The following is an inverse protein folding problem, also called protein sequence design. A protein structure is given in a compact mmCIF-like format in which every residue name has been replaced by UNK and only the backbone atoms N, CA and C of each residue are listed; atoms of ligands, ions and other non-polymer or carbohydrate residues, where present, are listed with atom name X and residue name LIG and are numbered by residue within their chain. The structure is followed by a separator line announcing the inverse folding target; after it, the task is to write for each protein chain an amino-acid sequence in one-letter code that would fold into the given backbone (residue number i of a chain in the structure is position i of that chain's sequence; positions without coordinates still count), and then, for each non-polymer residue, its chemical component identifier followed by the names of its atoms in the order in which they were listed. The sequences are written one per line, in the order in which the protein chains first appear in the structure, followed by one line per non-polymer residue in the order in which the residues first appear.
data_IF_858853540614
#
_entry.id   IF_858853540614
#
_cell.length_a   1.000
_cell.length_b   1.000
_cell.length_c   1.000
_cell.angle_alpha   90.00
_cell.angle_beta   90.00
_cell.angle_gamma   90.00
#
_symmetry.space_group_name_H-M   'P 1'
#
loop_
_entity.id
_entity.type
_entity.pdbx_description
1 polymer ?
#
# COMPACT_ATOMS: atom_id res chain seq x y z
N UNK A 1 -7.27 -34.28 -11.89
CA UNK A 1 -6.73 -33.39 -10.55
C UNK A 1 -4.98 -32.53 -11.52
N UNK A 2 -5.47 -30.74 -11.07
CA UNK A 2 -4.25 -30.57 -11.41
C UNK A 2 -3.14 -30.66 -11.42
N UNK A 3 -2.01 -30.83 -12.25
CA UNK A 3 -0.59 -31.76 -11.95
C UNK A 3 0.77 -30.73 -12.09
N UNK A 4 -0.16 -29.54 -11.96
CA UNK A 4 0.79 -28.35 -11.90
C UNK A 4 0.17 -27.11 -11.01
N UNK A 5 1.47 -26.10 -10.83
CA UNK A 5 1.43 -25.14 -9.99
C UNK A 5 1.01 -24.06 -11.10
N UNK A 6 0.51 -22.73 -10.93
CA UNK A 6 0.95 -21.57 -11.36
C UNK A 6 0.86 -20.14 -11.39
N UNK A 7 1.57 -19.34 -11.72
CA UNK A 7 1.97 -18.12 -11.27
C UNK A 7 1.05 -17.04 -12.27
N UNK A 8 0.34 -16.21 -11.82
CA UNK A 8 -0.24 -15.15 -12.10
C UNK A 8 0.02 -14.02 -12.04
N UNK A 9 0.18 -12.85 -13.19
CA UNK A 9 0.72 -11.35 -12.88
C UNK A 9 -0.75 -10.35 -13.08
N UNK A 10 -1.13 -9.51 -12.28
CA UNK A 10 -2.35 -8.69 -12.68
C UNK A 10 -1.43 -7.21 -13.53
N UNK A 11 -2.04 -7.10 -14.47
CA UNK A 11 -1.67 -5.96 -15.35
C UNK A 11 -3.13 -5.06 -15.65
N UNK A 12 -2.89 -3.79 -15.02
CA UNK A 12 -4.51 -3.15 -15.74
C UNK A 12 -5.81 -3.66 -14.98
N UNK A 13 -5.46 -4.46 -13.73
CA UNK A 13 -6.78 -5.22 -12.91
C UNK A 13 -6.95 -6.48 -14.02
N UNK A 14 -6.35 -6.85 -14.96
CA UNK A 14 -6.50 -8.14 -15.93
C UNK A 14 -5.29 -9.29 -15.26
N UNK A 15 -5.70 -10.37 -15.18
CA UNK A 15 -4.80 -11.90 -14.43
C UNK A 15 -4.75 -12.56 -15.55
N UNK A 16 -3.53 -12.40 -16.01
CA UNK A 16 -2.79 -13.10 -17.00
C UNK A 16 -2.05 -14.47 -16.23
N UNK A 17 -1.15 -15.49 -17.27
CA UNK A 17 -0.79 -16.67 -16.62
C UNK A 17 0.51 -15.97 -17.04
N UNK A 18 1.24 -16.42 -16.27
CA UNK A 18 2.90 -16.32 -16.12
C UNK A 18 3.34 -17.34 -16.52
N UNK A 19 3.25 -18.21 -15.94
CA UNK A 19 4.15 -19.38 -15.58
C UNK A 19 3.57 -20.59 -15.24
N UNK A 20 3.85 -21.73 -15.64
CA UNK A 20 3.24 -22.97 -14.92
C UNK A 20 4.78 -23.86 -14.56
N UNK A 21 4.50 -24.31 -13.35
CA UNK A 21 5.49 -25.12 -12.67
C UNK A 21 5.50 -26.32 -12.21
N UNK A 22 5.84 -27.62 -12.13
CA UNK A 22 5.79 -28.66 -10.87
C UNK A 22 5.31 -28.62 -9.72
N UNK A 23 4.51 -29.38 -9.51
CA UNK A 23 3.90 -29.38 -8.25
C UNK A 23 4.96 -29.43 -6.61
N UNK A 24 5.88 -30.64 -7.41
CA UNK A 24 6.93 -31.24 -6.82
C UNK A 24 7.83 -29.70 -6.13
N UNK A 25 7.58 -28.51 -6.61
CA UNK A 25 8.76 -27.55 -6.46
C UNK A 25 7.69 -26.40 -5.40
N UNK A 26 6.52 -26.56 -5.76
CA UNK A 26 5.76 -25.45 -4.70
C UNK A 26 6.07 -25.74 -3.87
N UNK A 27 5.73 -26.71 -2.73
CA UNK A 27 6.21 -26.19 -0.97
C UNK A 27 7.76 -25.84 -1.15
N UNK A 28 9.06 -26.22 -1.53
CA UNK A 28 10.41 -25.09 -1.62
C UNK A 28 9.98 -24.08 -2.13
N UNK A 29 9.16 -23.24 -3.13
CA UNK A 29 9.23 -22.15 -3.37
C UNK A 29 8.65 -21.02 -1.95
N UNK A 30 7.41 -21.85 -1.27
CA UNK A 30 6.90 -21.24 -0.02
C UNK A 30 7.65 -21.12 0.64
N UNK A 31 8.18 -22.15 1.19
CA UNK A 31 9.45 -22.21 2.30
C UNK A 31 10.80 -21.31 2.22
N UNK A 32 11.19 -21.13 0.82
CA UNK A 32 12.37 -20.21 0.54
C UNK A 32 11.32 -18.59 0.70
N UNK A 33 10.34 -18.37 0.16
CA UNK A 33 9.64 -17.49 0.48
C UNK A 33 9.53 -16.98 1.77
N UNK A 34 9.12 -17.67 2.89
CA UNK A 34 8.74 -17.57 4.00
C UNK A 34 9.83 -17.34 4.75
N UNK A 35 11.35 -17.95 4.55
CA UNK A 35 12.51 -17.69 5.08
C UNK A 35 13.17 -16.57 5.21
N UNK A 36 12.93 -16.30 3.59
CA UNK A 36 13.40 -15.00 2.90
C UNK A 36 12.71 -13.72 3.49
N UNK A 37 11.39 -13.98 3.81
CA UNK A 37 10.61 -12.44 4.13
C UNK A 37 10.89 -12.55 5.63
N UNK A 38 11.56 -13.39 6.12
CA UNK A 38 11.84 -12.96 8.01
C UNK A 38 10.65 -12.92 8.94
N UNK A 39 9.48 -13.05 8.30
CA UNK A 39 8.07 -12.99 9.21
C UNK A 39 7.24 -13.71 9.12
N UNK A 40 7.52 -15.03 8.33
CA UNK A 40 6.95 -16.18 8.36
C UNK A 40 7.09 -17.11 8.91
N UNK A 41 6.72 -18.18 9.42
CA UNK A 41 7.01 -19.34 10.19
C UNK A 41 7.02 -20.60 8.79
N UNK A 42 8.05 -21.45 8.36
CA UNK A 42 7.89 -22.20 7.41
C UNK A 42 7.47 -23.29 7.72
N UNK A 43 7.22 -23.77 8.97
CA UNK A 43 6.74 -24.97 9.84
C UNK A 43 5.12 -24.71 9.81
N UNK A 44 4.77 -23.56 9.86
CA UNK A 44 3.03 -23.27 9.86
C UNK A 44 2.34 -23.37 8.32
N UNK A 45 1.69 -23.92 8.30
CA UNK A 45 0.94 -24.17 7.26
C UNK A 45 -0.58 -23.98 7.11
N UNK A 46 -1.08 -23.72 8.29
CA UNK A 46 -2.33 -24.51 8.58
C UNK A 46 -3.13 -22.90 8.27
N UNK A 47 -2.35 -21.45 8.97
CA UNK A 47 -2.98 -20.57 9.42
C UNK A 47 -2.45 -19.81 8.31
N UNK A 48 -3.17 -18.32 7.79
CA UNK A 48 -2.70 -17.54 6.83
C UNK A 48 -1.49 -16.74 7.76
N UNK A 49 -0.38 -16.01 6.84
CA UNK A 49 0.54 -15.46 7.48
C UNK A 49 0.76 -14.33 6.60
N UNK A 50 1.28 -13.07 6.78
CA UNK A 50 1.42 -11.87 6.16
C UNK A 50 2.96 -11.40 6.40
N UNK A 51 3.51 -10.62 5.50
CA UNK A 51 5.02 -10.15 5.37
C UNK A 51 4.82 -9.11 4.93
N UNK A 52 5.74 -7.94 5.38
CA UNK A 52 6.45 -6.70 4.48
C UNK A 52 7.87 -7.05 4.25
N UNK A 53 7.80 -6.96 3.01
CA UNK A 53 9.70 -7.87 2.65
C UNK A 53 9.78 -6.14 1.69
N UNK A 54 10.89 -5.24 2.20
CA UNK A 54 11.72 -4.53 0.98
C UNK A 54 12.59 -5.28 0.16
N UNK A 55 12.26 -5.18 -0.61
CA UNK A 55 13.93 -5.49 -1.44
C UNK A 55 14.31 -4.73 -3.25
N UNK A 56 14.87 -4.78 -3.43
CA UNK A 56 16.01 -4.08 -4.68
C UNK A 56 15.72 -5.23 -5.71
N UNK A 57 15.07 -4.82 -7.22
CA UNK A 57 14.93 -5.02 -8.13
C UNK A 57 16.22 -5.42 -8.48
N UNK A 58 16.24 -6.34 -10.10
CA UNK A 58 17.62 -6.63 -10.56
C UNK A 58 17.92 -5.26 -11.44
N UNK A 59 17.02 -4.31 -11.64
CA UNK A 59 17.19 -2.69 -12.58
C UNK A 59 17.27 -1.94 -11.10
N UNK A 60 17.93 -2.52 -9.85
CA UNK A 60 18.44 -1.44 -8.33
C UNK A 60 16.93 -0.15 -8.77
N UNK A 61 16.31 -0.78 -8.73
CA UNK A 61 14.84 -0.17 -7.55
C UNK A 61 14.54 -0.57 -6.26
N UNK A 62 14.09 -0.27 -5.66
CA UNK A 62 13.45 -0.36 -4.46
C UNK A 62 12.44 -0.66 -4.42
N UNK A 63 11.59 -1.63 -3.60
CA UNK A 63 10.38 -1.94 -3.82
C UNK A 63 9.91 -2.68 -2.57
N UNK A 64 8.20 -2.17 -2.39
CA UNK A 64 7.75 -3.08 -0.96
C UNK A 64 6.86 -4.12 -0.90
N UNK A 65 6.81 -4.99 -1.02
CA UNK A 65 6.23 -6.32 -1.15
C UNK A 65 5.46 -6.42 -0.02
N UNK A 66 3.96 -6.28 0.04
CA UNK A 66 3.14 -6.59 0.53
C UNK A 66 2.52 -8.48 0.45
N UNK A 67 2.92 -9.55 1.26
CA UNK A 67 2.76 -11.09 0.61
C UNK A 67 2.06 -11.61 2.05
N UNK A 68 1.24 -12.76 0.93
CA UNK A 68 0.24 -13.25 2.04
C UNK A 68 0.27 -14.52 1.65
N UNK A 69 0.53 -15.35 2.90
CA UNK A 69 0.15 -17.02 2.74
C UNK A 69 -1.19 -17.66 2.92
N UNK A 70 -1.55 -18.30 2.56
CA UNK A 70 -3.04 -18.61 2.41
C UNK A 70 -3.32 -20.34 2.08
N UNK A 71 -3.59 -20.61 3.49
CA UNK A 71 -3.84 -22.54 3.05
C UNK A 71 -5.33 -22.78 1.88
N UNK A 72 -4.57 -23.69 1.24
CA UNK A 72 -5.60 -24.24 0.17
C UNK A 72 -5.78 -25.57 0.45
N UNK A 73 -6.19 -26.36 -0.26
CA UNK A 73 -6.83 -27.99 -0.23
C UNK A 73 -5.81 -28.69 -0.93
N UNK A 74 -4.58 -27.70 -1.45
CA UNK A 74 -3.91 -28.01 -2.70
C UNK A 74 -2.15 -27.87 -2.33
N UNK A 75 -2.22 -27.07 -1.46
CA UNK A 75 -1.14 -26.61 -0.87
C UNK A 75 -1.09 -24.76 -0.32
N UNK A 76 -0.05 -24.20 -0.12
CA UNK A 76 -0.33 -23.12 -0.04
C UNK A 76 -0.10 -21.72 -1.01
N UNK A 77 -1.32 -21.22 -0.68
CA UNK A 77 -1.43 -19.84 -2.00
C UNK A 77 -0.42 -18.62 -1.67
N UNK A 78 0.16 -18.08 -2.02
CA UNK A 78 1.20 -17.37 -2.18
C UNK A 78 0.62 -16.30 -2.96
N UNK A 79 0.26 -14.84 -2.10
CA UNK A 79 0.16 -13.71 -2.82
C UNK A 79 0.91 -12.40 -2.80
N UNK A 80 1.68 -11.96 -3.91
CA UNK A 80 2.34 -10.59 -3.52
C UNK A 80 1.67 -8.97 -4.06
N UNK A 81 1.56 -7.90 -3.19
CA UNK A 81 1.60 -7.06 -3.55
C UNK A 81 2.74 -6.29 -4.00
N UNK A 82 3.22 -5.69 -5.21
CA UNK A 82 4.05 -4.73 -5.30
C UNK A 82 4.01 -3.24 -4.88
N UNK A 83 4.03 -2.56 -4.17
CA UNK A 83 4.23 -1.18 -3.29
C UNK A 83 5.23 -0.35 -4.38
N UNK A 84 4.77 0.36 -4.98
CA UNK A 84 5.87 1.35 -5.52
C UNK A 84 6.05 2.81 -4.79
N UNK A 85 7.32 2.72 -3.77
CA UNK A 85 7.14 3.80 -2.98
C UNK A 85 8.06 5.06 -3.65
N UNK A 86 8.44 4.85 -4.83
CA UNK A 86 8.86 6.00 -5.83
C UNK A 86 8.34 7.06 -6.58
N UNK A 87 6.30 6.21 -6.51
CA UNK A 87 5.52 7.48 -6.75
C UNK A 87 5.64 8.80 -5.55
N UNK A 88 6.28 9.27 -6.82
CA UNK A 88 5.76 10.79 -6.46
C UNK A 88 4.17 11.12 -6.08
N UNK A 89 3.90 12.03 -5.04
CA UNK A 89 2.75 12.56 -4.87
C UNK A 89 2.23 13.08 -6.20
N UNK A 90 1.57 12.82 -7.23
CA UNK A 90 1.17 13.55 -8.39
C UNK A 90 0.80 15.41 -7.64
N UNK A 91 0.80 16.03 -8.26
CA UNK A 91 0.36 17.37 -7.77
C UNK A 91 -0.82 17.35 -8.40
N UNK A 92 -1.58 18.23 -7.62
CA UNK A 92 -3.60 18.47 -7.55
C UNK A 92 -3.91 18.39 -8.94
N UNK A 93 -3.30 19.16 -10.02
CA UNK A 93 -3.45 18.87 -11.43
C UNK A 93 -3.31 17.90 -12.25
N UNK A 94 -2.88 16.99 -11.56
CA UNK A 94 -2.15 15.33 -12.44
C UNK A 94 -3.16 15.37 -12.27
N UNK A 95 -4.18 15.03 -11.28
CA UNK A 95 -5.38 13.92 -10.64
C UNK A 95 -6.30 13.52 -10.93
N UNK A 96 -6.86 14.40 -12.91
CA UNK A 96 -7.66 15.14 -13.47
C UNK A 96 -8.80 15.51 -12.73
N UNK A 97 -8.44 16.51 -11.66
CA UNK A 97 -9.58 18.08 -11.33
C UNK A 97 -9.04 18.97 -12.59
N UNK A 98 -10.45 19.48 -13.45
CA UNK A 98 -10.24 20.11 -13.92
C UNK A 98 -10.94 21.68 -14.05
N UNK A 99 -10.51 22.43 -14.42
CA UNK A 99 -11.13 23.50 -15.06
C UNK A 99 -11.86 24.49 -13.80
N UNK A 100 -13.40 24.22 -13.68
CA UNK A 100 -13.99 24.87 -12.33
C UNK A 100 -13.55 24.44 -11.13
N UNK A 101 -13.49 23.07 -10.93
CA UNK A 101 -13.74 21.75 -9.89
C UNK A 101 -12.18 22.03 -9.22
N UNK A 102 -10.93 22.41 -9.97
CA UNK A 102 -9.26 22.59 -9.84
C UNK A 102 -9.58 23.76 -8.58
N UNK A 103 -9.82 24.75 -9.35
CA UNK A 103 -10.28 26.09 -8.63
C UNK A 103 -11.13 26.10 -7.67
N UNK A 104 -11.74 25.79 -7.27
CA UNK A 104 -12.56 25.39 -6.32
C UNK A 104 -11.82 24.38 -5.25
N UNK A 105 -11.25 23.68 -5.31
CA UNK A 105 -10.28 22.83 -4.23
C UNK A 105 -9.16 23.84 -4.14
N UNK A 106 -8.41 24.48 -5.05
CA UNK A 106 -7.65 25.59 -4.59
C UNK A 106 -8.25 26.56 -3.01
N UNK A 107 -9.14 26.66 -3.97
CA UNK A 107 -10.08 28.20 -3.24
C UNK A 107 -10.03 27.76 -1.69
N UNK A 108 -11.22 26.38 -1.80
CA UNK A 108 -10.88 25.21 -0.37
C UNK A 108 -9.63 25.41 0.43
N UNK A 109 -8.49 24.87 -0.33
CA UNK A 109 -7.48 24.67 0.23
C UNK A 109 -6.94 25.86 1.68
N UNK A 110 -7.38 27.22 0.88
CA UNK A 110 -6.77 28.39 1.56
C UNK A 110 -7.47 28.98 2.53
N UNK A 111 -8.78 28.41 2.83
CA UNK A 111 -9.10 28.69 4.19
C UNK A 111 -8.24 28.13 5.13
N UNK A 112 -8.57 29.25 6.49
CA UNK A 112 -7.43 29.13 7.64
C UNK A 112 -8.14 28.08 8.11
N UNK A 113 -9.36 27.45 8.36
CA UNK A 113 -10.39 26.50 9.19
C UNK A 113 -11.46 26.16 8.07
N UNK A 114 -11.93 24.88 8.54
CA UNK A 114 -12.76 24.25 7.82
C UNK A 114 -12.85 22.47 7.72
N UNK A 115 -13.59 21.68 7.31
CA UNK A 115 -13.62 19.68 7.05
C UNK A 115 -13.53 19.90 5.33
N UNK A 116 -12.46 18.88 5.03
CA UNK A 116 -13.03 18.41 3.36
C UNK A 116 -12.42 17.06 3.58
N UNK A 117 -14.02 16.52 3.11
CA UNK A 117 -14.13 15.19 3.41
C UNK A 117 -14.03 14.55 1.76
N UNK A 118 -12.82 13.68 1.91
CA UNK A 118 -12.92 12.74 0.57
C UNK A 118 -13.55 11.06 0.83
N UNK A 119 -14.52 11.20 -0.01
CA UNK A 119 -14.89 9.81 0.26
C UNK A 119 -14.89 8.80 -1.40
N UNK A 120 -15.55 7.81 -1.14
CA UNK A 120 -14.84 6.56 -2.04
C UNK A 120 -15.18 5.48 -1.83
N UNK A 121 -15.05 4.25 -2.68
CA UNK A 121 -14.16 2.70 -2.28
C UNK A 121 -12.95 2.52 -2.68
N UNK A 122 -12.56 1.59 -1.34
CA UNK A 122 -10.72 1.26 -1.69
C UNK A 122 -10.50 1.00 -2.96
N UNK A 123 -9.32 1.98 -2.87
CA UNK A 123 -9.03 2.07 -4.50
C UNK A 123 -9.20 3.43 -5.01
N UNK A 124 -10.32 4.06 -4.49
CA UNK A 124 -10.59 5.04 -5.61
C UNK A 124 -9.66 6.28 -5.74
N UNK A 125 -8.35 6.33 -5.29
CA UNK A 125 -7.76 7.72 -4.81
C UNK A 125 -7.71 8.45 -3.71
N UNK A 126 -8.25 7.92 -2.74
CA UNK A 126 -9.21 9.13 -1.70
C UNK A 126 -7.51 9.57 -0.94
N UNK A 127 -6.42 8.81 -0.80
CA UNK A 127 -5.35 9.29 -0.45
C UNK A 127 -4.31 9.74 -1.20
N UNK A 128 -4.68 9.38 -2.42
CA UNK A 128 -3.68 10.04 -3.35
C UNK A 128 -3.59 11.67 -3.01
N UNK A 129 -5.57 12.01 -3.57
CA UNK A 129 -5.74 12.77 -3.21
C UNK A 129 -5.72 14.08 -2.31
N UNK A 130 -6.00 13.30 -0.67
CA UNK A 130 -5.36 13.97 0.39
C UNK A 130 -4.36 14.50 0.23
N UNK A 131 -3.33 13.49 -0.05
CA UNK A 131 -1.78 13.48 0.15
C UNK A 131 -1.67 14.99 -0.94
N UNK A 132 -1.67 14.94 -2.43
CA UNK A 132 -1.89 16.25 -3.32
C UNK A 132 -2.40 17.50 -2.23
N UNK A 133 -3.07 17.20 -1.89
CA UNK A 133 -3.75 18.38 -1.22
C UNK A 133 -2.84 18.65 0.17
N UNK A 134 -2.81 18.10 0.85
CA UNK A 134 -0.95 18.51 1.43
C UNK A 134 -0.13 18.60 1.24
N UNK A 135 0.11 18.38 0.12
CA UNK A 135 1.55 18.93 -0.34
C UNK A 135 1.20 20.33 -0.69
N UNK A 136 0.49 20.77 -1.68
CA UNK A 136 0.10 22.00 -1.54
C UNK A 136 0.10 22.88 -0.70
N UNK A 137 -0.43 23.16 0.79
CA UNK A 137 -0.26 23.72 2.13
C UNK A 137 0.76 23.16 2.82
N UNK A 138 2.00 22.85 2.31
CA UNK A 138 3.04 22.11 3.09
C UNK A 138 4.12 23.45 2.43
N UNK A 139 3.69 24.35 3.60
CA UNK A 139 4.85 25.46 3.53
C UNK A 139 5.37 25.46 5.03
N UNK A 140 6.93 26.01 4.97
CA UNK A 140 7.24 26.33 6.22
C UNK A 140 6.37 27.00 7.39
N UNK A 141 4.92 27.97 7.01
CA UNK A 141 4.44 28.53 7.67
C UNK A 141 3.10 27.86 8.44
N UNK A 142 3.26 26.66 7.97
CA UNK A 142 1.69 25.79 8.77
C UNK A 142 2.40 24.39 9.02
N UNK A 143 2.38 24.40 10.27
CA UNK A 143 2.11 22.99 10.65
C UNK A 143 1.29 21.95 10.96
N UNK A 144 1.67 21.18 9.80
CA UNK A 144 0.99 19.97 9.92
C UNK A 144 0.86 18.51 10.16
N UNK A 145 -0.11 17.77 10.86
CA UNK A 145 -0.18 16.63 11.42
C UNK A 145 -1.36 15.84 10.95
N UNK A 146 -0.61 14.42 10.21
CA UNK A 146 -2.05 13.75 9.59
C UNK A 146 -1.83 12.51 11.10
N UNK A 147 -2.43 11.60 11.30
CA UNK A 147 -2.99 9.92 12.22
C UNK A 147 -3.40 9.34 10.80
N UNK A 148 -2.76 8.26 10.64
CA UNK A 148 -3.13 6.96 9.64
C UNK A 148 -2.94 5.74 9.86
N UNK A 149 -3.70 4.64 9.62
CA UNK A 149 -3.25 3.44 9.41
C UNK A 149 -3.27 2.48 8.39
N UNK A 150 -2.33 2.41 7.81
CA UNK A 150 -0.67 2.63 8.21
C UNK A 150 -0.66 4.14 7.51
N UNK A 151 0.57 5.19 8.08
CA UNK A 151 1.43 5.65 6.50
C UNK A 151 1.79 4.67 5.64
N UNK A 152 1.23 5.41 4.56
CA UNK A 152 1.26 4.84 2.94
C UNK A 152 2.73 5.21 2.60
N UNK A 153 2.64 6.94 2.16
CA UNK A 153 3.91 7.13 2.11
C UNK A 153 4.78 8.27 2.66
N UNK A 154 6.16 8.53 2.78
CA UNK A 154 5.89 9.62 3.59
C UNK A 154 6.81 10.77 3.21
N UNK A 155 6.06 11.55 3.61
CA UNK A 155 6.36 13.52 3.05
C UNK A 155 7.07 14.21 3.63
N UNK A 156 7.71 14.52 2.53
CA UNK A 156 8.51 15.68 3.69
C UNK A 156 8.44 16.87 4.05
N UNK A 157 8.11 17.33 5.40
CA UNK A 157 7.79 18.81 5.26
C UNK A 157 6.81 18.83 6.44
N UNK A 158 6.13 17.45 6.93
CA UNK A 158 5.09 17.17 7.39
C UNK A 158 5.35 16.35 8.81
N UNK A 159 4.20 16.15 9.95
CA UNK A 159 4.28 15.43 10.92
C UNK A 159 3.31 14.28 10.49
N UNK A 160 4.09 12.97 10.51
CA UNK A 160 2.63 12.06 10.08
C UNK A 160 2.84 10.64 11.66
N UNK A 161 1.82 10.38 11.96
CA UNK A 161 1.81 9.57 12.96
C UNK A 161 0.62 8.84 12.33
N UNK A 162 1.59 7.34 12.57
CA UNK A 162 0.56 5.69 12.63
C UNK A 162 0.26 5.26 13.84
N UNK A 163 -1.30 5.14 13.72
CA UNK A 163 -2.17 4.55 14.44
C UNK A 163 -1.64 3.26 15.08
N UNK A 164 -1.55 2.95 16.40
CA UNK A 164 -1.12 2.31 17.16
C UNK A 164 -1.89 1.67 17.95
N UNK A 165 -2.96 0.26 17.84
CA UNK A 165 -3.96 0.41 18.48
C UNK A 165 -3.64 -0.87 19.46
N UNK A 166 -2.16 -1.72 19.26
CA UNK A 166 -1.71 -2.24 19.99
C UNK A 166 -1.26 -1.49 21.32
N UNK A 167 -1.30 -0.48 21.49
CA UNK A 167 -0.60 0.15 22.66
C UNK A 167 -1.74 1.41 23.03
N UNK A 168 -3.10 1.44 22.41
CA UNK A 168 -3.76 1.95 22.68
C UNK A 168 -4.19 3.40 22.07
N UNK A 169 -2.87 4.08 20.71
CA UNK A 169 -3.02 4.98 20.40
C UNK A 169 -3.56 4.93 19.09
N UNK A 170 -5.14 5.40 19.15
CA UNK A 170 -5.91 5.60 18.26
C UNK A 170 -6.42 7.16 17.85
N UNK A 171 -7.10 6.91 16.89
CA UNK A 171 -7.71 8.34 15.74
C UNK A 171 -7.93 9.17 16.90
N UNK A 172 -9.14 8.78 17.59
CA UNK A 172 -10.05 9.47 19.10
C UNK A 172 -8.84 10.05 19.70
N UNK A 173 -7.97 9.25 20.65
CA UNK A 173 -7.19 9.67 21.43
C UNK A 173 -5.85 10.70 20.82
N UNK A 174 -5.49 9.93 19.74
CA UNK A 174 -4.31 11.15 18.72
C UNK A 174 -5.09 12.19 18.64
N UNK A 175 -5.79 12.79 17.75
CA UNK A 175 -6.88 14.02 17.36
C UNK A 175 -6.51 14.88 19.25
N UNK A 176 -6.84 14.12 20.17
CA UNK A 176 -6.93 15.30 21.34
C UNK A 176 -6.16 16.19 21.84
#
# INVERSE_FOLDING_TARGET
MENYCRIRIRIDGILEELVQYPKTLHESIISKFKIESGQMRPDEKRLPQDARVSSVTATNKEVDLRANTFPTVWGEKLVMRIVDKSLDIPPLEELGLEGNNLNIMYKNLRFPNGIILATGPTGSGKTTTLYACLDYVNTSEVNIITYEDPVENKMKGLNQAQIRADIGFTFANGLR
#
